data_IF_299620329624
#
_entry.id   IF_299620329624
#
_cell.length_a   1.000
_cell.length_b   1.000
_cell.length_c   1.000
_cell.angle_alpha   90.00
_cell.angle_beta   90.00
_cell.angle_gamma   90.00
#
_symmetry.space_group_name_H-M   'P 1'
#
loop_
_entity.id
_entity.type
_entity.pdbx_description
1 polymer ?
#
# COMPACT_ATOMS: atom_id res chain seq x y z
N UNK A 1 30.30 -16.46 -13.38
CA UNK A 1 28.56 -16.71 -12.41
C UNK A 1 28.12 -16.04 -11.32
N UNK A 2 28.84 -15.31 -10.64
CA UNK A 2 28.41 -14.71 -9.07
C UNK A 2 27.76 -12.88 -9.44
N UNK A 3 28.14 -12.49 -10.82
CA UNK A 3 27.28 -11.56 -11.58
C UNK A 3 25.58 -11.77 -11.34
N UNK A 4 25.18 -12.55 -12.37
CA UNK A 4 23.85 -13.29 -12.54
C UNK A 4 23.04 -13.17 -11.64
N UNK A 5 23.87 -14.00 -10.12
CA UNK A 5 23.36 -14.37 -8.39
C UNK A 5 22.92 -13.27 -8.27
N UNK A 6 23.81 -11.88 -8.46
CA UNK A 6 23.79 -10.76 -8.10
C UNK A 6 22.30 -9.84 -8.27
N UNK A 7 22.50 -9.98 -9.70
CA UNK A 7 21.40 -9.10 -10.26
C UNK A 7 19.84 -9.91 -10.10
N UNK A 8 19.68 -11.05 -9.62
CA UNK A 8 18.42 -11.79 -9.44
C UNK A 8 18.13 -11.08 -8.13
N UNK A 9 19.06 -11.21 -7.09
CA UNK A 9 19.16 -10.95 -5.47
C UNK A 9 18.46 -9.09 -5.60
N UNK A 10 18.98 -8.38 -5.74
CA UNK A 10 19.15 -7.20 -6.00
C UNK A 10 17.58 -7.07 -6.68
N UNK A 11 17.32 -7.67 -7.77
CA UNK A 11 15.76 -7.48 -8.29
C UNK A 11 14.74 -8.19 -7.06
N UNK A 12 15.02 -9.35 -6.30
CA UNK A 12 14.03 -9.87 -5.36
C UNK A 12 13.84 -8.74 -4.36
N UNK A 13 14.96 -8.08 -3.92
CA UNK A 13 15.32 -7.19 -2.43
C UNK A 13 13.76 -5.72 -3.47
N UNK A 14 14.52 -5.63 -4.47
CA UNK A 14 13.78 -4.23 -5.06
C UNK A 14 12.25 -5.01 -5.20
N UNK A 15 11.68 -5.73 -5.76
CA UNK A 15 10.40 -6.27 -5.64
C UNK A 15 9.41 -6.58 -3.94
N UNK A 16 10.52 -6.80 -3.48
CA UNK A 16 10.07 -7.17 -2.15
C UNK A 16 9.90 -5.88 -1.23
N UNK A 17 10.82 -4.81 -0.99
CA UNK A 17 10.39 -3.49 -0.68
C UNK A 17 9.30 -2.71 -1.40
N UNK A 18 9.12 -3.18 -2.54
CA UNK A 18 7.70 -2.25 -3.46
C UNK A 18 6.52 -2.62 -2.78
N UNK A 19 6.89 -4.38 -2.37
CA UNK A 19 5.30 -4.82 -1.70
C UNK A 19 4.95 -4.07 -0.62
N UNK A 20 6.21 -4.11 0.40
CA UNK A 20 6.25 -3.55 1.83
C UNK A 20 5.47 -1.90 1.58
N UNK A 21 5.62 -1.14 0.63
CA UNK A 21 5.55 0.14 0.06
C UNK A 21 3.78 -0.01 0.30
N UNK A 22 3.16 -0.78 -0.54
CA UNK A 22 2.34 -0.74 -0.98
C UNK A 22 0.80 -1.43 0.44
N UNK A 23 1.38 -2.40 0.80
CA UNK A 23 0.97 -3.12 2.11
C UNK A 23 1.02 -1.59 2.72
N UNK A 24 2.31 -0.63 3.33
CA UNK A 24 2.08 -0.06 4.31
C UNK A 24 1.18 1.49 4.23
N UNK A 25 0.93 1.31 2.44
CA UNK A 25 0.12 2.48 1.94
C UNK A 25 -1.39 1.91 2.13
N UNK A 26 -1.99 0.87 2.66
CA UNK A 26 -2.90 0.29 2.91
C UNK A 26 -3.60 0.38 4.57
N UNK A 27 -4.20 1.64 4.47
CA UNK A 27 -4.63 1.68 5.99
C UNK A 27 -5.56 0.52 6.38
N UNK A 28 -5.14 -0.16 7.22
CA UNK A 28 -6.43 -1.24 7.48
C UNK A 28 -7.77 -0.48 8.23
N UNK A 29 -9.16 -0.63 8.79
CA UNK A 29 -10.49 0.06 8.98
C UNK A 29 -10.91 -1.18 9.44
N UNK A 30 -12.14 -1.05 10.48
CA UNK A 30 -13.22 -1.40 10.81
C UNK A 30 -14.27 -0.34 10.57
N UNK A 31 -14.27 0.63 10.41
CA UNK A 31 -15.34 1.76 10.89
C UNK A 31 -14.27 3.08 9.60
N UNK A 32 -15.54 3.92 9.15
CA UNK A 32 -15.00 4.80 8.31
C UNK A 32 -14.31 5.81 9.14
N UNK A 33 -14.56 6.15 10.59
CA UNK A 33 -14.12 7.04 11.99
C UNK A 33 -12.04 6.20 11.49
N UNK A 34 -12.07 5.23 11.36
CA UNK A 34 -10.76 4.85 11.34
C UNK A 34 -9.48 5.62 10.17
N UNK A 35 -10.47 5.81 9.52
CA UNK A 35 -9.65 6.68 8.07
C UNK A 35 -9.91 7.68 7.78
N UNK A 36 -9.54 8.68 9.27
CA UNK A 36 -9.83 10.18 9.29
C UNK A 36 -8.25 10.71 8.61
N UNK A 37 -7.33 9.75 9.17
CA UNK A 37 -6.17 10.38 8.42
C UNK A 37 -5.60 10.02 6.91
N UNK A 38 -6.46 9.21 6.65
CA UNK A 38 -6.46 8.59 5.27
C UNK A 38 -6.34 9.83 3.76
N UNK A 39 -5.72 10.23 3.21
CA UNK A 39 -5.75 10.89 1.80
C UNK A 39 -6.24 10.74 1.21
N UNK A 40 -7.53 11.58 0.86
CA UNK A 40 -8.25 11.05 -0.40
C UNK A 40 -8.22 12.47 -1.04
N UNK A 41 -8.03 12.87 -2.29
CA UNK A 41 -8.78 14.06 -3.41
C UNK A 41 -9.68 14.34 -3.51
N UNK A 42 -10.40 15.25 -3.15
CA UNK A 42 -11.10 16.04 -3.10
C UNK A 42 -11.67 15.88 -4.84
N UNK A 43 -13.01 15.36 -5.01
CA UNK A 43 -14.31 15.32 -3.93
C UNK A 43 -14.43 13.75 -3.24
N UNK A 44 -13.33 12.99 -3.33
CA UNK A 44 -13.14 11.92 -2.97
C UNK A 44 -13.65 11.62 -1.24
N UNK A 45 -14.48 10.95 -0.97
CA UNK A 45 -14.84 10.79 0.90
C UNK A 45 -13.90 9.84 0.67
N UNK A 46 -13.44 9.65 1.94
CA UNK A 46 -13.00 8.67 2.65
C UNK A 46 -13.60 7.52 2.97
N UNK A 47 -13.86 6.06 2.50
CA UNK A 47 -14.90 5.12 3.58
C UNK A 47 -13.75 3.63 3.70
N UNK A 48 -14.53 3.09 4.63
CA UNK A 48 -14.32 1.73 4.79
C UNK A 48 -14.43 0.74 4.43
N UNK A 49 -13.66 -0.16 3.00
CA UNK A 49 -14.11 -0.83 2.51
C UNK A 49 -13.28 -2.26 2.05
N UNK A 50 -13.94 -3.47 2.50
CA UNK A 50 -13.15 -4.70 2.97
C UNK A 50 -11.92 -4.64 4.07
N UNK A 51 -12.28 -4.18 5.01
CA UNK A 51 -11.13 -3.89 6.15
C UNK A 51 -10.16 -2.89 5.64
N UNK A 52 -10.16 -2.30 4.59
CA UNK A 52 -8.98 -1.29 4.17
C UNK A 52 -10.23 0.70 4.01
N UNK A 53 -9.23 1.59 4.20
CA UNK A 53 -9.51 2.74 3.73
C UNK A 53 -9.10 2.86 2.12
N UNK A 54 -10.30 3.26 1.40
CA UNK A 54 -10.49 3.56 0.40
C UNK A 54 -11.41 5.69 0.18
N UNK A 55 -10.70 6.03 -1.16
CA UNK A 55 -11.38 6.81 -1.32
C UNK A 55 -12.55 6.80 -2.15
N UNK A 56 -13.59 7.07 -2.06
CA UNK A 56 -14.64 6.55 -2.91
C UNK A 56 -15.55 8.07 -3.11
N UNK A 57 -16.12 7.95 -4.23
CA UNK A 57 -17.09 9.21 -4.92
C UNK A 57 -17.90 9.37 -4.50
#
# INVERSE_FOLDING_TARGET
>A
MAKTLKVVYTVILLVSLFLLLIAATKQRCKSRVDCKTYPCPIPKVKSCLNGYCKCVR
#
